data_IF_091527080337
#
_entry.id   IF_091527080337
#
_cell.length_a   1.000
_cell.length_b   1.000
_cell.length_c   1.000
_cell.angle_alpha   90.00
_cell.angle_beta   90.00
_cell.angle_gamma   90.00
#
_symmetry.space_group_name_H-M   'P 1'
#
loop_
_entity.id
_entity.type
_entity.pdbx_description
1 polymer ?
#
# COMPACT_ATOMS: atom_id res chain seq x y z
N UNK A 1 -5.42 11.11 -16.13
CA UNK A 1 -5.22 11.14 -14.28
C UNK A 1 -3.74 10.61 -14.15
N UNK A 2 -2.58 10.55 -12.93
CA UNK A 2 -1.76 10.22 -12.64
C UNK A 2 -2.03 8.89 -11.66
N UNK A 3 -1.49 7.70 -11.84
CA UNK A 3 -1.36 6.97 -10.84
C UNK A 3 -1.56 7.44 -9.56
N UNK A 4 -0.78 8.63 -9.35
CA UNK A 4 -0.81 8.91 -7.65
C UNK A 4 -2.58 9.80 -7.33
N UNK A 5 -2.97 9.97 -8.49
CA UNK A 5 -4.35 10.91 -8.32
C UNK A 5 -5.53 9.54 -8.64
N UNK A 6 -4.86 8.54 -9.13
CA UNK A 6 -5.84 6.92 -8.84
C UNK A 6 -6.05 6.63 -7.74
N UNK A 7 -4.67 6.49 -7.41
CA UNK A 7 -4.63 5.85 -6.09
C UNK A 7 -4.40 6.85 -4.52
N UNK A 8 -4.95 8.16 -4.50
CA UNK A 8 -5.84 9.13 -3.74
C UNK A 8 -7.05 8.65 -4.09
N UNK A 9 -7.99 9.18 -5.22
CA UNK A 9 -9.63 8.34 -5.21
C UNK A 9 -9.77 7.36 -4.76
N UNK A 10 -9.18 6.14 -5.04
CA UNK A 10 -9.19 4.75 -4.64
C UNK A 10 -9.36 4.49 -2.85
N UNK A 11 -8.02 5.33 -2.27
CA UNK A 11 -8.18 5.51 -1.02
C UNK A 11 -8.98 6.31 0.24
N UNK A 12 -9.75 7.38 -0.88
CA UNK A 12 -10.95 8.06 -0.28
C UNK A 12 -11.99 7.33 -0.55
N UNK A 13 -12.40 6.49 -2.02
CA UNK A 13 -13.17 5.16 -1.59
C UNK A 13 -13.29 4.21 -0.61
N UNK A 14 -12.19 3.97 0.00
CA UNK A 14 -11.82 2.84 0.63
C UNK A 14 -12.45 3.53 2.24
N UNK A 15 -11.96 4.76 2.37
CA UNK A 15 -12.10 5.29 3.71
C UNK A 15 -14.15 5.59 3.90
N UNK A 16 -14.87 5.97 2.89
CA UNK A 16 -15.93 5.97 2.92
C UNK A 16 -16.81 4.83 3.31
N UNK A 17 -16.39 3.75 2.29
CA UNK A 17 -16.87 2.62 3.01
C UNK A 17 -16.27 1.70 4.50
N UNK A 18 -15.32 2.05 5.12
CA UNK A 18 -14.37 2.01 6.27
C UNK A 18 -15.25 3.02 7.49
N UNK A 19 -15.72 4.07 7.05
CA UNK A 19 -16.08 4.93 8.05
C UNK A 19 -18.04 5.04 7.60
N UNK A 20 -18.13 4.34 6.71
CA UNK A 20 -19.75 4.80 6.60
C UNK A 20 -20.17 5.93 5.81
N UNK A 21 -19.52 6.47 5.80
CA UNK A 21 -19.48 8.33 5.48
C UNK A 21 -19.04 8.74 3.87
N UNK A 22 -20.04 9.56 3.53
CA UNK A 22 -19.68 10.40 2.22
C UNK A 22 -18.74 11.36 2.13
N UNK A 23 -17.68 11.19 1.63
CA UNK A 23 -16.91 12.49 1.79
C UNK A 23 -17.38 13.71 0.36
N UNK A 24 -18.26 12.89 -0.50
CA UNK A 24 -18.91 14.21 -1.58
C UNK A 24 -17.43 13.83 -2.36
N UNK A 25 -17.13 12.86 -3.02
CA UNK A 25 -16.00 13.09 -3.96
C UNK A 25 -16.19 13.57 -5.02
N UNK A 26 -15.69 14.36 -6.32
CA UNK A 26 -15.46 14.71 -7.27
C UNK A 26 -14.86 13.28 -7.99
N UNK A 27 -15.99 12.28 -8.86
CA UNK A 27 -14.96 11.04 -9.51
C UNK A 27 -15.31 11.38 -10.86
N UNK A 28 -14.68 11.03 -12.02
CA UNK A 28 -14.90 10.70 -12.40
C UNK A 28 -16.22 9.42 -13.14
N UNK A 29 -16.87 10.17 -14.03
CA UNK A 29 -17.61 9.53 -14.52
C UNK A 29 -17.59 7.81 -14.84
N UNK A 30 -18.10 6.62 -14.11
CA UNK A 30 -18.47 5.26 -14.01
C UNK A 30 -16.50 4.69 -13.13
N UNK A 31 -15.61 5.98 -12.61
CA UNK A 31 -14.54 5.53 -12.13
C UNK A 31 -15.06 4.32 -11.09
N UNK A 32 -15.95 4.36 -10.49
CA UNK A 32 -16.45 3.43 -9.35
C UNK A 32 -16.48 2.34 -9.68
N UNK A 33 -17.67 2.18 -10.59
CA UNK A 33 -18.00 0.54 -11.36
C UNK A 33 -16.96 0.11 -12.31
N UNK A 34 -15.88 1.09 -12.89
CA UNK A 34 -14.88 0.73 -13.26
C UNK A 34 -13.91 -0.26 -12.42
N UNK A 35 -13.88 0.09 -11.18
CA UNK A 35 -13.09 -0.77 -10.60
C UNK A 35 -13.53 -2.14 -9.73
N UNK A 36 -14.82 -1.71 -9.19
CA UNK A 36 -16.01 -2.68 -8.76
C UNK A 36 -16.16 -4.01 -9.50
N UNK A 37 -16.35 -3.88 -10.72
CA UNK A 37 -16.36 -4.92 -11.87
C UNK A 37 -15.05 -5.44 -12.30
N UNK A 38 -13.87 -5.37 -11.48
CA UNK A 38 -12.76 -6.22 -12.11
C UNK A 38 -12.59 -7.18 -10.89
N UNK A 39 -12.14 -8.16 -11.79
CA UNK A 39 -12.64 -10.04 -10.89
C UNK A 39 -11.24 -9.46 -10.14
N UNK A 40 -10.32 -9.06 -10.20
CA UNK A 40 -9.17 -8.80 -8.78
C UNK A 40 -9.77 -7.84 -7.52
N UNK A 41 -11.12 -7.46 -8.07
CA UNK A 41 -11.95 -6.59 -6.83
C UNK A 41 -12.07 -7.64 -5.54
N UNK A 42 -11.97 -6.87 -4.40
CA UNK A 42 -12.11 -8.20 -3.35
C UNK A 42 -13.34 -7.02 -2.30
N UNK A 43 -13.45 -5.79 -2.53
CA UNK A 43 -14.60 -4.91 -1.97
C UNK A 43 -13.66 -3.92 -1.52
N UNK A 44 -14.20 -2.75 -1.20
CA UNK A 44 -13.89 -1.88 -0.70
C UNK A 44 -12.73 -1.39 0.63
N UNK A 45 -13.77 -2.40 1.35
CA UNK A 45 -13.01 -2.72 2.74
C UNK A 45 -11.95 -3.44 2.76
N UNK A 46 -11.64 -4.57 1.94
CA UNK A 46 -10.51 -5.69 1.66
C UNK A 46 -9.79 -4.72 0.66
N UNK A 47 -9.73 -3.24 0.17
CA UNK A 47 -8.62 -3.17 -1.20
C UNK A 47 -7.89 -3.01 -0.64
N UNK A 48 -7.46 -3.01 0.53
CA UNK A 48 -6.45 -2.80 1.63
C UNK A 48 -4.86 -4.44 0.57
N UNK A 49 -5.62 -4.80 0.59
CA UNK A 49 -4.83 -6.28 -0.07
C UNK A 49 -5.24 -6.81 -1.51
N UNK A 50 -5.67 -5.28 -2.04
CA UNK A 50 -5.67 -4.97 -3.65
C UNK A 50 -5.07 -3.44 -3.87
N UNK A 51 -4.28 -3.22 -3.08
CA UNK A 51 -4.39 -1.64 -2.68
C UNK A 51 -3.20 -0.90 -3.97
N UNK A 52 -2.95 -2.06 -4.74
CA UNK A 52 -2.15 -1.07 -6.22
C UNK A 52 -3.17 -0.88 -7.35
N UNK A 53 -2.34 0.03 -8.22
CA UNK A 53 -3.09 -0.11 -9.72
C UNK A 53 -1.32 -0.63 -10.41
N UNK A 54 -1.78 -1.19 -11.70
CA UNK A 54 -0.77 -1.47 -12.09
C UNK A 54 0.31 -0.07 -12.78
N UNK A 55 1.09 -0.09 -13.06
CA UNK A 55 1.91 0.96 -13.79
C UNK A 55 1.93 1.15 -14.96
N UNK A 56 1.71 0.25 -16.07
CA UNK A 56 1.57 0.28 -17.12
C UNK A 56 0.07 0.48 -17.39
N UNK A 57 -0.91 0.22 -16.84
CA UNK A 57 -2.25 0.41 -16.77
C UNK A 57 -2.60 1.10 -15.73
N UNK A 58 -3.26 2.14 -15.03
CA UNK A 58 -3.48 2.80 -13.40
C UNK A 58 -4.81 2.44 -13.24
N UNK A 59 -5.80 1.96 -14.56
CA UNK A 59 -7.27 1.29 -13.92
C UNK A 59 -7.41 0.16 -13.58
N UNK A 60 -6.13 -0.62 -13.48
CA UNK A 60 -6.14 -2.01 -13.60
C UNK A 60 -6.16 -2.11 -11.79
N UNK A 61 -6.78 -3.25 -11.35
CA UNK A 61 -6.63 -3.41 -9.89
C UNK A 61 -5.93 -4.90 -9.84
N UNK A 62 -4.49 -4.78 -9.14
CA UNK A 62 -3.53 -5.26 -9.05
C UNK A 62 -3.95 -5.97 -7.32
N UNK A 63 -4.02 -7.38 -7.20
CA UNK A 63 -3.47 -7.83 -5.76
C UNK A 63 -1.22 -7.99 -5.80
N UNK A 64 -1.42 -7.35 -4.53
CA UNK A 64 -0.16 -7.43 -3.97
C UNK A 64 0.46 -8.74 -3.63
N UNK A 65 1.33 -9.08 -3.58
CA UNK A 65 2.10 -10.58 -3.28
C UNK A 65 2.41 -9.92 -2.01
N UNK A 66 2.39 -9.10 -1.51
CA UNK A 66 3.37 -8.52 -0.23
C UNK A 66 2.15 -7.39 0.57
N UNK A 67 2.22 -7.23 1.56
CA UNK A 67 1.37 -6.38 1.66
C UNK A 67 1.88 -5.22 1.95
N UNK A 68 1.00 -3.19 2.04
CA UNK A 68 1.83 -2.37 1.86
C UNK A 68 3.04 -2.18 3.47
N UNK A 69 2.25 -2.81 4.59
CA UNK A 69 2.20 -2.46 5.85
C UNK A 69 3.99 -3.28 6.03
N UNK A 70 4.28 -4.33 4.96
CA UNK A 70 5.67 -5.38 4.91
C UNK A 70 6.14 -4.84 4.16
N UNK A 71 6.08 -3.88 2.93
CA UNK A 71 6.93 -3.21 2.48
C UNK A 71 7.62 -1.88 3.23
N UNK A 72 6.45 -1.67 3.52
CA UNK A 72 6.86 -0.38 4.14
C UNK A 72 8.24 -0.60 5.26
N UNK A 73 7.45 -1.82 6.29
CA UNK A 73 8.61 -2.26 7.44
C UNK A 73 10.36 -2.21 6.13
N UNK A 74 10.50 -3.26 5.53
CA UNK A 74 11.42 -3.57 4.46
C UNK A 74 12.46 -2.46 4.08
N UNK A 75 11.04 -0.88 3.34
CA UNK A 75 12.04 0.21 3.72
C UNK A 75 12.48 1.45 4.69
N UNK A 76 11.74 0.86 5.82
CA UNK A 76 12.08 1.37 7.14
C UNK A 76 13.28 0.83 7.42
N UNK A 77 13.32 -0.55 7.34
CA UNK A 77 14.67 -1.30 7.93
C UNK A 77 15.72 -1.02 7.01
N UNK A 78 16.08 -0.05 6.14
CA UNK A 78 17.29 0.59 5.58
C UNK A 78 18.07 1.18 5.57
N UNK A 79 16.93 2.54 6.61
CA UNK A 79 17.26 3.81 7.08
C UNK A 79 16.80 3.78 8.36
N UNK A 80 16.66 3.35 9.23
CA UNK A 80 16.04 3.11 10.51
C UNK A 80 17.06 2.20 11.48
N UNK A 81 17.75 3.31 12.29
CA UNK A 81 18.67 2.08 13.28
C UNK A 81 17.83 1.15 14.41
N UNK A 82 18.80 0.13 14.38
CA UNK A 82 17.89 -0.85 15.35
C UNK A 82 18.56 -0.70 16.51
N UNK A 83 17.81 -0.89 17.83
CA UNK A 83 17.85 -0.58 19.33
C UNK A 83 18.34 -2.36 19.26
N UNK A 84 19.84 -2.79 20.21
CA UNK A 84 19.86 -3.87 20.10
C UNK A 84 19.08 -4.23 21.39
N UNK A 85 19.10 -5.33 22.08
CA UNK A 85 18.76 -6.03 23.71
C UNK A 85 19.43 -5.59 24.86
N UNK A 86 20.76 -4.81 24.46
CA UNK A 86 21.56 -4.72 24.93
C UNK A 86 21.24 -2.81 25.21
N UNK A 87 20.69 -2.08 24.79
CA UNK A 87 20.29 -1.04 24.86
C UNK A 87 21.71 -0.02 23.57
N UNK A 88 22.08 -1.15 22.75
CA UNK A 88 23.02 -0.78 21.81
C UNK A 88 22.15 -0.06 20.61
N UNK A 89 22.61 1.15 19.84
CA UNK A 89 22.17 1.89 18.68
C UNK A 89 22.54 0.95 17.29
N UNK A 90 22.29 0.32 16.79
CA UNK A 90 23.18 -0.53 15.75
C UNK A 90 22.87 0.71 14.07
N UNK A 91 23.65 1.11 13.50
CA UNK A 91 22.88 1.78 12.33
C UNK A 91 22.58 0.78 11.05
N UNK A 92 21.45 1.19 10.17
CA UNK A 92 20.68 0.14 9.44
C UNK A 92 21.41 -0.40 8.36
N UNK A 93 22.67 0.33 7.85
CA UNK A 93 23.94 -0.56 6.94
C UNK A 93 24.25 -1.92 8.04
N UNK A 94 25.05 -1.40 9.03
CA UNK A 94 25.53 -2.01 9.81
C UNK A 94 24.48 -3.75 10.06
N UNK A 95 23.34 -3.48 10.30
CA UNK A 95 22.10 -4.36 10.28
C UNK A 95 22.20 -5.11 9.26
N UNK A 96 21.86 -4.73 8.23
CA UNK A 96 21.48 -5.29 6.85
C UNK A 96 22.99 -6.16 6.47
N UNK A 97 24.48 -5.60 6.85
CA UNK A 97 25.25 -6.97 6.52
C UNK A 97 25.40 -7.99 7.52
N UNK A 98 24.73 -7.79 8.54
CA UNK A 98 25.13 -9.00 9.90
C UNK A 98 23.66 -9.90 9.10
N UNK A 99 22.42 -9.57 8.70
CA UNK A 99 21.54 -10.01 9.07
C UNK A 99 21.54 -10.87 7.26
N UNK A 100 22.35 -10.52 6.33
CA UNK A 100 22.52 -11.57 5.16
C UNK A 100 23.52 -12.35 5.68
N UNK A 101 24.31 -12.39 6.94
CA UNK A 101 25.23 -13.14 6.88
C UNK A 101 25.16 -14.28 7.81
N UNK A 102 23.85 -14.29 8.04
CA UNK A 102 23.06 -15.46 9.19
C UNK A 102 22.07 -16.11 8.06
N UNK A 103 22.26 -16.30 7.03
CA UNK A 103 21.11 -16.66 5.95
C UNK A 103 22.44 -18.25 5.26
#
# INVERSE_FOLDING_TARGET
MTRQQIKRLLALLKAEAEYKKDFSLKLPEGFKESFESQSAFRGWINYHETWDVDKEDVWLVISRKVSLVAEWHKELMKVVPVILPDGQIMEADEWQQKSHSIQ
#
